data_IF_731500647179
#
_entry.id   IF_731500647179
#
_cell.length_a   1.000
_cell.length_b   1.000
_cell.length_c   1.000
_cell.angle_alpha   90.00
_cell.angle_beta   90.00
_cell.angle_gamma   90.00
#
_symmetry.space_group_name_H-M   'P 1'
#
loop_
_entity.id
_entity.type
_entity.pdbx_description
1 polymer ?
#
# COMPACT_ATOMS: atom_id res chain seq x y z
N UNK A 1 -8.79 -5.75 -7.16
CA UNK A 1 -7.08 -4.87 -7.89
C UNK A 1 -6.33 -4.81 -6.86
N UNK A 2 -5.79 -5.50 -5.69
CA UNK A 2 -4.74 -5.45 -4.90
C UNK A 2 -4.65 -7.33 -4.15
N UNK A 3 -5.63 -7.99 -4.71
CA UNK A 3 -5.95 -9.55 -4.31
C UNK A 3 -5.50 -10.67 -5.57
N UNK A 4 -5.31 -9.96 -6.46
CA UNK A 4 -4.80 -10.28 -8.12
C UNK A 4 -3.73 -10.66 -8.10
N UNK A 5 -3.06 -9.95 -7.55
CA UNK A 5 -1.31 -9.83 -8.38
C UNK A 5 -0.36 -10.04 -7.11
N UNK A 6 -0.65 -11.57 -7.26
CA UNK A 6 0.15 -12.57 -5.95
C UNK A 6 1.97 -12.21 -6.13
N UNK A 7 2.09 -12.07 -7.14
CA UNK A 7 3.75 -11.36 -7.20
C UNK A 7 3.83 -10.07 -6.85
N UNK A 8 3.13 -8.68 -6.24
CA UNK A 8 3.30 -8.05 -6.16
C UNK A 8 3.20 -8.42 -4.34
N UNK A 9 2.73 -8.94 -3.53
CA UNK A 9 2.75 -9.08 -2.31
C UNK A 9 3.87 -9.53 -2.03
N UNK A 10 4.27 -10.87 -2.79
CA UNK A 10 5.68 -11.50 -2.62
C UNK A 10 6.78 -10.63 -2.83
N UNK A 11 6.85 -9.54 -3.53
CA UNK A 11 7.88 -8.83 -3.73
C UNK A 11 8.17 -7.77 -2.45
N UNK A 12 6.22 -6.95 -2.43
CA UNK A 12 6.55 -6.70 -0.48
C UNK A 12 7.05 -7.42 0.41
N UNK A 13 7.08 -8.64 1.12
CA UNK A 13 7.06 -9.56 1.53
C UNK A 13 8.37 -9.56 1.81
N UNK A 14 9.21 -10.10 0.89
CA UNK A 14 10.73 -10.53 0.62
C UNK A 14 11.40 -9.01 0.87
N UNK A 15 11.14 -8.08 -0.11
CA UNK A 15 11.52 -6.56 0.78
C UNK A 15 11.66 -6.12 1.80
N UNK A 16 10.68 -6.56 2.34
CA UNK A 16 10.49 -6.20 4.08
C UNK A 16 11.50 -7.00 4.70
N UNK A 17 11.62 -8.13 4.15
CA UNK A 17 12.34 -9.61 4.98
C UNK A 17 13.77 -9.03 4.77
N UNK A 18 13.86 -8.71 3.62
CA UNK A 18 16.00 -8.03 3.10
C UNK A 18 16.36 -7.10 3.93
N UNK A 19 15.06 -5.95 3.99
CA UNK A 19 15.62 -4.70 5.33
C UNK A 19 15.83 -5.35 6.73
N UNK A 20 14.69 -5.99 7.17
CA UNK A 20 14.89 -6.71 8.34
C UNK A 20 16.60 -7.83 8.73
N UNK A 21 16.86 -8.64 7.43
CA UNK A 21 17.80 -9.15 7.53
C UNK A 21 19.38 -8.40 7.56
N UNK A 22 19.18 -7.32 6.37
CA UNK A 22 20.56 -6.07 6.40
C UNK A 22 20.20 -4.86 7.12
N UNK A 23 19.54 -5.46 8.75
CA UNK A 23 19.27 -4.26 9.57
C UNK A 23 19.49 -2.56 8.62
N UNK A 24 18.22 -2.70 7.61
CA UNK A 24 18.26 -1.23 6.81
C UNK A 24 16.48 -0.91 7.37
N UNK A 25 16.69 0.82 7.50
CA UNK A 25 15.34 0.87 7.91
C UNK A 25 14.36 1.19 6.70
N UNK A 26 12.83 0.80 6.75
CA UNK A 26 11.90 0.38 6.05
C UNK A 26 11.65 1.94 5.20
N UNK A 27 12.09 1.70 3.90
CA UNK A 27 11.84 3.01 3.16
C UNK A 27 10.58 2.97 2.34
N UNK A 28 9.14 1.74 2.69
CA UNK A 28 8.33 2.05 2.04
C UNK A 28 7.14 1.78 2.63
N UNK A 29 5.85 2.56 1.92
CA UNK A 29 4.79 1.77 2.65
C UNK A 29 3.39 1.81 1.71
N UNK A 30 2.50 1.01 2.25
CA UNK A 30 1.47 1.30 1.30
C UNK A 30 0.42 2.07 2.43
N UNK A 31 -0.26 3.37 1.32
CA UNK A 31 -1.35 3.81 1.84
C UNK A 31 -2.56 3.97 1.52
N UNK A 32 -3.28 3.68 2.29
CA UNK A 32 -4.47 3.73 1.79
C UNK A 32 -5.30 4.73 1.99
N UNK A 33 -6.26 5.58 1.11
CA UNK A 33 -6.65 6.61 0.77
C UNK A 33 -5.71 7.85 0.87
N UNK A 34 -4.54 7.81 0.14
CA UNK A 34 -3.34 9.28 0.61
C UNK A 34 -3.77 10.50 0.16
N UNK A 35 -3.26 11.23 1.54
CA UNK A 35 -4.23 12.57 1.36
C UNK A 35 -3.47 13.59 0.51
N UNK A 36 -2.61 13.47 0.14
CA UNK A 36 -1.79 13.88 -0.90
C UNK A 36 -2.27 13.62 -2.36
N UNK A 37 -2.75 13.13 -2.46
CA UNK A 37 -3.65 12.63 -3.74
C UNK A 37 -4.05 14.05 -4.45
N UNK A 38 -4.57 15.09 -3.00
CA UNK A 38 -5.29 16.00 -3.23
C UNK A 38 -4.60 17.42 -3.73
N UNK A 39 -3.33 16.71 -3.93
CA UNK A 39 -1.91 17.92 -4.12
C UNK A 39 -1.67 17.57 -6.00
N UNK A 40 -2.52 16.18 -6.43
CA UNK A 40 -2.33 16.09 -8.14
C UNK A 40 -4.15 15.51 -8.93
N UNK A 41 -4.75 16.77 -8.92
CA UNK A 41 -5.70 16.91 -9.71
C UNK A 41 -6.40 15.97 -10.84
N UNK A 42 -5.15 15.81 -11.41
CA UNK A 42 -5.58 14.89 -12.83
C UNK A 42 -4.84 13.95 -12.52
N UNK A 43 -4.44 13.48 -11.40
CA UNK A 43 -4.51 11.98 -10.94
C UNK A 43 -6.02 11.28 -10.82
N UNK A 44 -6.35 12.00 -9.71
CA UNK A 44 -7.42 11.38 -8.85
C UNK A 44 -8.64 11.58 -9.74
N UNK A 45 -8.57 12.42 -10.80
CA UNK A 45 -10.06 12.36 -11.62
C UNK A 45 -10.00 10.93 -12.43
N UNK A 46 -8.72 10.44 -12.66
CA UNK A 46 -8.59 8.90 -13.45
C UNK A 46 -8.90 7.46 -12.63
N UNK A 47 -8.80 8.25 -10.75
CA UNK A 47 -8.76 7.20 -9.82
C UNK A 47 -10.24 6.54 -9.47
N UNK A 48 -10.38 5.12 -9.54
CA UNK A 48 -11.43 5.05 -8.41
C UNK A 48 -11.00 4.60 -7.09
N UNK A 49 -11.91 5.06 -6.46
CA UNK A 49 -12.09 4.96 -4.66
C UNK A 49 -12.44 3.59 -4.75
N UNK A 50 -12.25 3.03 -3.60
CA UNK A 50 -10.93 3.73 -2.69
C UNK A 50 -9.42 3.69 -3.45
N UNK A 51 -8.59 4.28 -3.80
CA UNK A 51 -7.13 4.44 -3.72
C UNK A 51 -5.89 3.99 -2.92
N UNK A 52 -5.13 3.27 -3.03
CA UNK A 52 -4.07 2.93 -2.74
C UNK A 52 -2.77 3.59 -3.16
N UNK A 53 -1.62 3.96 -2.60
CA UNK A 53 -0.34 4.57 -3.17
C UNK A 53 0.61 3.65 -2.63
N UNK A 54 1.53 2.65 -3.20
CA UNK A 54 3.03 2.54 -3.19
C UNK A 54 3.75 3.71 -2.64
N UNK A 55 4.01 3.98 -1.68
CA UNK A 55 5.05 5.19 -1.77
C UNK A 55 6.33 4.85 -1.46
N UNK A 56 8.00 5.22 -1.83
CA UNK A 56 9.30 5.13 -1.17
C UNK A 56 9.74 6.33 -1.65
N UNK A 57 10.99 6.14 -0.58
CA UNK A 57 11.76 7.50 -1.16
C UNK A 57 12.79 6.45 -2.29
N UNK A 58 12.75 5.06 -2.54
CA UNK A 58 13.73 4.65 -3.45
C UNK A 58 12.86 4.97 -4.91
N UNK A 59 13.58 5.88 -5.70
CA UNK A 59 12.92 6.12 -6.94
C UNK A 59 12.95 5.11 -8.19
N UNK A 60 14.16 3.97 -8.41
CA UNK A 60 14.48 3.57 -8.87
C UNK A 60 13.83 2.15 -8.59
N UNK A 61 13.71 1.96 -7.16
CA UNK A 61 12.38 0.60 -6.97
C UNK A 61 11.21 1.21 -7.53
N UNK A 62 10.48 1.86 -7.43
CA UNK A 62 9.29 2.85 -8.13
C UNK A 62 9.19 2.68 -9.12
N UNK A 63 9.88 2.77 -9.72
CA UNK A 63 10.69 2.31 -11.58
C UNK A 63 10.34 1.18 -11.58
N UNK A 64 11.03 0.35 -11.38
CA UNK A 64 11.28 -0.77 -11.43
C UNK A 64 9.41 -1.61 -10.91
N UNK A 65 8.78 -1.43 -10.13
CA UNK A 65 7.29 -1.24 -9.52
C UNK A 65 6.56 -0.58 -10.61
N UNK A 66 6.13 0.15 -11.00
CA UNK A 66 5.86 0.52 -12.39
C UNK A 66 5.52 -0.08 -13.66
N UNK A 67 7.08 -0.59 -14.15
CA UNK A 67 7.02 -1.65 -14.96
C UNK A 67 6.44 -2.97 -14.58
N UNK A 68 6.43 -2.93 -13.61
CA UNK A 68 5.47 -5.07 -13.29
C UNK A 68 3.97 -4.43 -13.03
N UNK A 69 3.59 -2.95 -13.03
CA UNK A 69 2.62 -3.16 -12.51
C UNK A 69 1.78 -2.10 -13.43
N UNK A 70 1.21 -2.99 -14.78
CA UNK A 70 0.87 -2.36 -15.80
C UNK A 70 -0.04 -1.15 -15.87
N UNK A 71 -1.25 -1.29 -15.02
CA UNK A 71 -2.16 -0.19 -14.75
C UNK A 71 -2.15 0.68 -13.61
N UNK A 72 -1.13 1.00 -13.17
CA UNK A 72 -0.99 2.35 -12.05
C UNK A 72 -0.71 3.97 -12.53
N UNK A 73 -0.63 4.74 -11.82
CA UNK A 73 -0.14 6.22 -11.81
C UNK A 73 1.18 5.95 -11.37
N UNK A 74 1.85 7.18 -11.59
CA UNK A 74 2.90 7.81 -10.75
C UNK A 74 3.09 8.94 -10.76
N UNK A 75 3.68 9.55 -9.50
CA UNK A 75 4.45 11.04 -9.58
C UNK A 75 5.07 10.92 -8.21
N UNK A 76 5.75 12.06 -8.65
CA UNK A 76 6.67 12.41 -7.13
C UNK A 76 6.34 13.79 -6.48
N UNK A 77 6.01 13.58 -5.23
CA UNK A 77 6.04 15.01 -4.25
C UNK A 77 7.74 14.92 -3.34
N UNK A 78 7.79 16.29 -2.86
CA UNK A 78 8.19 16.62 -1.56
C UNK A 78 7.30 16.56 -0.51
N UNK A 79 7.58 16.18 0.74
CA UNK A 79 6.88 16.22 2.26
C UNK A 79 8.36 16.81 2.44
N UNK A 80 7.49 17.36 3.98
CA UNK A 80 8.73 17.77 4.73
C UNK A 80 8.69 16.66 6.00
N UNK A 81 7.70 16.17 6.39
CA UNK A 81 7.55 15.05 7.13
C UNK A 81 6.90 13.68 6.46
N UNK A 82 7.32 12.58 7.53
CA UNK A 82 7.55 11.18 7.03
C UNK A 82 5.53 10.95 7.28
N UNK A 83 5.40 11.34 8.38
CA UNK A 83 3.54 11.53 8.69
C UNK A 83 3.04 12.20 7.27
N UNK A 84 3.25 13.44 6.80
CA UNK A 84 2.56 14.27 5.76
C UNK A 84 2.50 13.32 4.81
N UNK A 85 3.33 12.60 4.49
CA UNK A 85 3.57 11.74 3.34
C UNK A 85 2.75 10.39 3.43
N UNK A 86 2.73 10.32 4.57
CA UNK A 86 1.82 8.79 4.79
C UNK A 86 0.54 9.08 5.00
N UNK A 87 0.03 10.15 5.17
CA UNK A 87 -1.28 10.67 5.66
C UNK A 87 -2.44 10.02 5.13
N UNK A 88 -2.89 9.16 5.79
CA UNK A 88 -4.22 8.62 5.42
C UNK A 88 -5.92 9.28 5.31
N UNK A 89 -7.06 8.94 4.35
CA UNK A 89 -8.23 8.71 5.17
C UNK A 89 -8.81 8.13 5.78
N UNK A 90 -10.00 7.91 6.62
CA UNK A 90 -10.10 6.64 7.64
C UNK A 90 -11.11 6.28 6.46
N UNK A 91 -11.23 5.13 5.83
CA UNK A 91 -12.41 4.38 4.70
C UNK A 91 -12.37 2.87 5.16
N UNK A 92 -14.06 2.43 4.86
CA UNK A 92 -14.07 1.49 5.03
C UNK A 92 -13.61 0.19 3.65
N UNK A 93 -12.86 -0.54 4.13
CA UNK A 93 -12.44 -1.38 3.45
C UNK A 93 -13.28 -3.17 3.44
N UNK A 94 -14.34 -2.53 2.05
CA UNK A 94 -14.66 -3.89 2.02
C UNK A 94 -14.83 -5.07 0.79
N UNK A 95 -14.03 -6.17 0.58
CA UNK A 95 -13.75 -6.68 -0.59
C UNK A 95 -14.75 -7.60 -0.80
N UNK A 96 -15.27 -7.75 -1.95
CA UNK A 96 -15.70 -8.59 -2.23
C UNK A 96 -15.49 -9.98 -2.58
N UNK A 97 -15.53 -10.78 -1.82
CA UNK A 97 -15.07 -12.87 -2.40
C UNK A 97 -15.86 -12.77 -3.50
N UNK A 98 -14.77 -13.31 -4.15
CA UNK A 98 -15.50 -13.96 -6.28
C UNK A 98 -16.20 -15.20 -5.08
N UNK A 99 -17.24 -15.58 -5.72
CA UNK A 99 -18.14 -16.82 -5.51
C UNK A 99 -17.62 -18.03 -5.72
N UNK A 100 -16.65 -18.15 -7.23
CA UNK A 100 -16.09 -18.92 -7.52
C UNK A 100 -14.87 -18.69 -7.74
N UNK A 101 -14.07 -19.84 -7.00
CA UNK A 101 -12.79 -19.49 -7.09
C UNK A 101 -11.89 -21.09 -7.61
N UNK A 102 -11.07 -20.43 -8.76
CA UNK A 102 -11.18 -21.64 -9.54
C UNK A 102 -9.31 -21.86 -9.73
N UNK A 103 -8.57 -21.05 -8.72
CA UNK A 103 -7.28 -21.22 -9.00
C UNK A 103 -7.01 -22.46 -7.83
N UNK A 104 -5.96 -22.88 -7.79
CA UNK A 104 -5.66 -24.29 -6.85
C UNK A 104 -4.78 -23.89 -5.85
N UNK A 105 -4.77 -22.73 -5.39
CA UNK A 105 -4.37 -21.76 -4.36
C UNK A 105 -5.23 -21.11 -3.87
N UNK A 106 -4.77 -21.01 -2.23
CA UNK A 106 -5.86 -20.46 -1.71
C UNK A 106 -5.37 -18.63 -1.98
N UNK A 107 -6.42 -17.89 -2.00
CA UNK A 107 -6.36 -16.55 -2.08
C UNK A 107 -5.96 -16.09 -0.73
N UNK A 108 -5.37 -14.61 -1.13
CA UNK A 108 -5.07 -14.16 0.61
C UNK A 108 -6.37 -13.78 1.11
N UNK A 109 -5.74 -13.59 2.43
CA UNK A 109 -6.44 -13.61 3.65
C UNK A 109 -6.39 -11.98 3.93
N UNK A 110 -7.63 -11.63 4.25
CA UNK A 110 -8.01 -10.25 4.14
C UNK A 110 -7.02 -9.31 5.23
N UNK A 111 -6.06 -8.73 5.01
CA UNK A 111 -5.45 -7.93 6.13
C UNK A 111 -3.68 -8.33 5.35
N UNK A 112 -3.90 -9.10 4.65
CA UNK A 112 -2.65 -9.22 4.03
C UNK A 112 -1.39 -8.07 4.50
N UNK A 113 -2.21 -6.81 4.45
CA UNK A 113 -1.75 -5.77 3.50
C UNK A 113 -0.87 -4.80 4.74
N UNK A 114 -1.75 -5.08 6.02
CA UNK A 114 -1.41 -4.59 7.80
C UNK A 114 0.04 -4.43 7.85
N UNK A 115 1.26 -5.49 7.09
CA UNK A 115 2.50 -5.15 8.02
C UNK A 115 3.08 -3.88 6.96
N UNK A 116 2.73 -3.17 5.79
CA UNK A 116 3.14 -2.62 5.30
C UNK A 116 2.67 -1.44 4.90
N UNK A 117 1.44 -0.81 6.15
CA UNK A 117 1.08 0.14 6.40
C UNK A 117 1.79 0.78 7.09
N UNK A 118 1.60 2.42 7.49
CA UNK A 118 2.89 2.96 8.24
C UNK A 118 2.77 3.09 9.77
N UNK A 119 3.57 3.39 10.24
CA UNK A 119 3.55 3.00 11.87
C UNK A 119 2.54 3.76 12.26
N UNK A 120 1.31 3.37 13.15
CA UNK A 120 0.58 4.25 13.59
C UNK A 120 1.62 5.53 14.22
N UNK A 121 0.91 6.44 13.96
CA UNK A 121 1.06 7.77 14.76
C UNK A 121 0.35 7.70 15.32
N UNK A 122 0.69 7.04 16.61
CA UNK A 122 0.07 7.28 18.39
C UNK A 122 -1.18 7.44 18.23
N UNK A 123 -2.36 6.44 18.44
CA UNK A 123 -3.53 6.82 18.80
C UNK A 123 -4.47 5.86 18.27
N UNK A 124 -4.25 4.84 18.45
CA UNK A 124 -6.02 3.65 18.30
C UNK A 124 -5.23 2.29 19.45
N UNK A 125 -5.14 2.34 20.78
CA UNK A 125 -5.40 0.88 21.27
C UNK A 125 -7.34 0.56 21.25
N UNK A 126 -6.76 -0.17 20.10
CA UNK A 126 -8.19 -1.28 19.78
C UNK A 126 -7.76 -2.25 21.41
N UNK A 127 -8.48 -1.46 22.74
CA UNK A 127 -8.68 -1.78 23.38
C UNK A 127 -9.84 -3.12 22.96
N UNK A 128 -9.69 -4.22 23.17
CA UNK A 128 -10.55 -5.40 23.34
C UNK A 128 -11.69 -5.32 24.40
N UNK A 129 -12.67 -4.85 23.97
CA UNK A 129 -14.02 -4.49 25.02
C UNK A 129 -14.41 -5.90 24.90
N UNK A 130 -14.21 -6.74 26.13
CA UNK A 130 -15.00 -7.74 26.96
C UNK A 130 -15.61 -9.01 25.85
#
# INVERSE_FOLDING_TARGET
MLDEEEHFQEQLSERLRYFGEKNREQDFWLVIEPKFLNRFPNITSRLKRPAVALVSTDAAWITFMKLRLDRVLTESFEAKTLEEALASNPVDLQFEKPKNWTAPYPKYEYGWWEPFLPPASGGADLSLSQ
#
